data_IF_504958544141
#
_entry.id   IF_504958544141
#
_cell.length_a   1.000
_cell.length_b   1.000
_cell.length_c   1.000
_cell.angle_alpha   90.00
_cell.angle_beta   90.00
_cell.angle_gamma   90.00
#
_symmetry.space_group_name_H-M   'P 1'
#
loop_
_entity.id
_entity.type
_entity.pdbx_description
1 polymer ?
#
# COMPACT_ATOMS: atom_id res chain seq x y z
N UNK A 1 -3.38 15.08 -14.95
CA UNK A 1 -4.47 15.97 -15.17
C UNK A 1 -4.94 16.01 -13.68
N UNK A 2 -5.35 17.38 -13.04
CA UNK A 2 -6.03 17.73 -12.00
C UNK A 2 -6.91 16.74 -11.87
N UNK A 3 -7.32 15.96 -10.52
CA UNK A 3 -8.91 15.45 -10.32
C UNK A 3 -8.84 14.53 -10.55
N UNK A 4 -7.71 13.70 -11.37
CA UNK A 4 -8.04 12.22 -11.79
C UNK A 4 -7.08 11.24 -10.32
N UNK A 5 -6.61 11.64 -9.61
CA UNK A 5 -5.79 10.95 -8.75
C UNK A 5 -6.56 11.03 -7.26
N UNK A 6 -6.13 10.03 -5.91
CA UNK A 6 -6.50 10.76 -4.51
C UNK A 6 -5.26 10.84 -4.05
N UNK A 7 -5.27 12.12 -3.41
CA UNK A 7 -3.73 12.64 -2.52
C UNK A 7 -4.78 12.69 -0.83
N UNK A 8 -3.88 11.83 -0.23
CA UNK A 8 -4.47 12.17 1.05
C UNK A 8 -2.90 12.27 1.79
N UNK A 9 -2.95 12.77 2.84
CA UNK A 9 -1.93 12.86 4.24
C UNK A 9 -3.01 12.81 5.67
N UNK A 10 -2.52 11.91 6.18
CA UNK A 10 -3.18 11.13 7.23
C UNK A 10 -2.21 11.07 8.80
N UNK A 11 -2.64 11.96 9.91
CA UNK A 11 -1.55 11.66 10.99
C UNK A 11 -2.62 10.64 11.89
N UNK A 12 -1.78 9.75 12.10
CA UNK A 12 -2.18 8.61 12.80
C UNK A 12 -1.29 8.07 13.88
N UNK A 13 -1.87 7.45 15.51
CA UNK A 13 -1.13 7.18 16.58
C UNK A 13 -0.22 5.95 16.06
N UNK A 14 1.33 5.54 16.19
CA UNK A 14 2.38 4.47 16.44
C UNK A 14 0.60 3.19 16.89
N UNK A 15 0.48 2.07 16.14
CA UNK A 15 0.15 1.29 16.72
C UNK A 15 1.15 -0.26 17.55
N UNK A 16 0.90 -1.03 18.23
CA UNK A 16 1.45 -1.59 19.00
C UNK A 16 2.46 -2.26 18.45
N UNK A 17 2.37 -2.87 16.73
CA UNK A 17 3.55 -3.66 15.95
C UNK A 17 4.76 -2.30 16.26
N UNK A 18 4.20 -0.94 16.48
CA UNK A 18 5.48 -0.09 16.19
C UNK A 18 5.29 0.70 14.73
N UNK A 19 6.05 1.77 14.72
CA UNK A 19 5.85 2.90 13.78
C UNK A 19 6.07 2.20 12.50
N UNK A 20 7.02 1.31 12.25
CA UNK A 20 7.56 0.69 10.68
C UNK A 20 6.02 -0.25 10.24
N UNK A 21 5.65 -0.20 11.20
CA UNK A 21 4.64 -0.97 10.40
C UNK A 21 3.33 -0.25 9.47
N UNK A 22 3.42 0.91 10.29
CA UNK A 22 2.35 2.18 9.50
C UNK A 22 2.35 1.79 8.30
N UNK A 23 3.50 2.12 7.55
CA UNK A 23 2.95 1.92 5.68
C UNK A 23 2.69 0.80 5.44
N UNK A 24 2.89 -0.29 6.35
CA UNK A 24 2.33 -1.87 6.02
C UNK A 24 1.06 -1.92 6.03
N UNK A 25 -0.06 -1.99 7.01
CA UNK A 25 -0.94 -1.47 7.12
C UNK A 25 -1.96 -0.42 6.32
N UNK A 26 -1.16 0.23 6.46
CA UNK A 26 -2.03 1.71 5.04
C UNK A 26 -1.82 0.80 3.61
N UNK A 27 -0.90 0.23 3.54
CA UNK A 27 -0.91 -0.60 1.84
C UNK A 27 -2.14 -1.58 2.12
N UNK A 28 -2.09 -2.57 3.11
CA UNK A 28 -3.25 -3.28 3.54
C UNK A 28 -4.86 -2.56 3.91
N UNK A 29 -4.85 -1.24 4.54
CA UNK A 29 -6.00 -0.53 3.98
C UNK A 29 -6.61 -0.06 2.68
N UNK A 30 -5.39 0.37 2.02
CA UNK A 30 -5.77 0.27 0.25
C UNK A 30 -6.15 -0.64 -0.22
N UNK A 31 -5.30 -1.73 0.05
CA UNK A 31 -5.93 -3.17 -0.80
C UNK A 31 -7.02 -3.28 0.04
N UNK A 32 -7.93 -3.59 0.78
CA UNK A 32 -9.29 -3.66 1.16
C UNK A 32 -9.99 -2.60 0.89
N UNK A 33 -9.57 -1.16 0.58
CA UNK A 33 -10.29 -0.58 0.33
C UNK A 33 -11.44 -0.25 -1.44
N UNK A 34 -9.74 -0.83 -2.26
CA UNK A 34 -10.15 -0.86 -3.37
C UNK A 34 -10.85 -2.15 -4.05
N UNK A 35 -10.92 -3.25 -3.30
CA UNK A 35 -11.53 -4.32 -3.41
C UNK A 35 -13.08 -4.17 -2.86
N UNK A 36 -13.17 -3.37 -1.45
CA UNK A 36 -14.52 -2.70 -1.18
C UNK A 36 -14.99 -2.09 -2.28
N UNK A 37 -14.61 -1.02 -2.76
CA UNK A 37 -15.77 -0.14 -3.89
C UNK A 37 -15.02 -0.10 -5.39
N UNK A 38 -13.99 -0.44 -5.55
CA UNK A 38 -13.95 -0.64 -7.04
C UNK A 38 -14.24 -2.08 -7.73
N UNK A 39 -13.98 -3.32 -6.29
CA UNK A 39 -14.42 -4.89 -6.85
C UNK A 39 -12.71 -4.96 -8.02
N UNK A 40 -12.01 -4.35 -7.68
CA UNK A 40 -10.49 -4.76 -8.03
C UNK A 40 -9.80 -5.41 -7.12
N UNK A 41 -8.88 -6.75 -7.69
CA UNK A 41 -7.60 -7.33 -6.70
C UNK A 41 -6.52 -6.46 -7.03
N UNK A 42 -6.53 -6.76 -6.03
CA UNK A 42 -4.66 -5.81 -6.09
C UNK A 42 -3.79 -6.79 -4.75
N UNK A 43 -2.50 -6.60 -4.78
CA UNK A 43 -1.14 -6.95 -4.38
C UNK A 43 -0.20 -6.06 -3.64
N UNK A 44 0.16 -6.17 -2.26
CA UNK A 44 1.22 -5.85 -2.12
C UNK A 44 2.43 -5.67 -2.24
N UNK A 45 3.07 -4.75 -3.04
CA UNK A 45 4.77 -4.60 -2.70
C UNK A 45 5.72 -4.04 -1.60
N UNK A 46 6.28 -4.79 -0.82
CA UNK A 46 7.09 -4.12 0.08
C UNK A 46 7.82 -3.39 -0.61
N UNK A 47 8.12 -1.93 0.22
CA UNK A 47 7.22 -1.42 1.39
C UNK A 47 6.19 -1.07 1.37
N UNK A 48 5.96 0.21 0.02
CA UNK A 48 4.82 0.81 -0.05
C UNK A 48 4.38 1.19 -1.09
N UNK A 49 4.32 -0.16 -1.79
CA UNK A 49 3.18 -0.06 -3.23
C UNK A 49 1.75 -1.16 -2.97
N UNK A 50 1.05 -0.84 -3.75
CA UNK A 50 0.10 -1.24 -4.41
C UNK A 50 0.15 -1.93 -5.74
N UNK A 51 -0.62 -3.14 -6.10
CA UNK A 51 -0.03 -3.09 -7.27
C UNK A 51 -1.33 -4.00 -7.90
N UNK A 52 -1.62 -3.82 -9.44
CA UNK A 52 -2.80 -4.74 -10.17
C UNK A 52 -2.42 -5.82 -10.75
N UNK A 53 -2.47 -7.30 -9.70
CA UNK A 53 -2.01 -8.00 -10.74
C UNK A 53 -2.26 -8.52 -12.08
N UNK A 54 -3.61 -8.62 -12.22
CA UNK A 54 -4.64 -8.63 -13.59
C UNK A 54 -3.90 -7.81 -14.85
N UNK A 55 -3.68 -6.47 -14.14
CA UNK A 55 -2.89 -5.45 -15.69
C UNK A 55 -0.88 -5.15 -15.20
N UNK A 56 -0.50 -6.84 -15.35
CA UNK A 56 1.19 -6.94 -15.32
C UNK A 56 1.76 -6.09 -13.97
N UNK A 57 0.87 -6.40 -12.83
CA UNK A 57 1.58 -5.93 -11.27
C UNK A 57 2.07 -4.42 -11.67
N UNK A 58 1.38 -3.35 -12.39
CA UNK A 58 1.55 -2.09 -12.59
C UNK A 58 1.42 -1.72 -11.15
N UNK A 59 1.85 -0.52 -10.85
CA UNK A 59 1.51 0.32 -9.59
C UNK A 59 0.21 1.14 -9.65
N UNK A 60 -0.57 0.72 -8.38
CA UNK A 60 -2.15 1.51 -8.69
C UNK A 60 -1.75 2.65 -7.50
N UNK A 61 -0.79 2.51 -6.64
CA UNK A 61 -1.25 3.43 -5.07
C UNK A 61 0.49 3.59 -4.76
N UNK A 62 0.99 4.46 -4.34
CA UNK A 62 2.07 4.46 -3.31
C UNK A 62 2.01 5.26 -2.00
N UNK A 63 2.66 4.75 -1.12
CA UNK A 63 2.19 4.98 0.44
C UNK A 63 3.84 5.60 0.59
N UNK A 64 3.96 7.02 1.17
CA UNK A 64 5.12 7.62 2.04
C UNK A 64 5.01 7.70 3.57
N UNK A 65 5.20 7.31 4.43
CA UNK A 65 5.47 8.02 5.65
C UNK A 65 6.27 9.02 5.92
N UNK A 66 6.19 9.64 7.11
CA UNK A 66 6.75 10.51 7.93
C UNK A 66 6.71 10.39 9.60
N UNK A 67 8.02 10.08 10.13
CA UNK A 67 7.75 10.01 11.54
C UNK A 67 8.11 11.22 12.56
N UNK A 68 6.59 11.70 12.90
CA UNK A 68 6.79 12.62 13.78
C UNK A 68 7.00 12.31 15.49
N UNK A 69 7.12 12.81 16.60
CA UNK A 69 7.49 12.50 17.88
C UNK A 69 6.12 11.81 18.69
N UNK A 70 4.75 12.33 17.98
CA UNK A 70 3.74 11.78 18.75
C UNK A 70 2.89 11.10 17.49
N UNK A 71 3.20 10.33 16.58
CA UNK A 71 2.46 9.40 15.53
C UNK A 71 3.29 9.45 14.31
N UNK A 72 2.83 9.17 13.25
CA UNK A 72 3.21 9.22 11.99
C UNK A 72 2.42 10.08 11.11
N UNK A 73 2.81 10.58 9.77
CA UNK A 73 2.07 11.18 8.53
C UNK A 73 2.06 10.10 7.56
N UNK A 74 0.83 9.45 7.54
CA UNK A 74 0.62 8.64 6.23
C UNK A 74 0.17 9.66 5.04
N UNK A 75 0.90 9.68 4.15
CA UNK A 75 0.97 10.13 2.32
C UNK A 75 0.57 8.92 1.78
N UNK A 76 -0.81 9.26 1.17
CA UNK A 76 -1.15 8.07 -0.31
C UNK A 76 -1.32 8.69 -1.34
N UNK A 77 -0.85 8.52 -2.16
CA UNK A 77 -1.03 8.56 -3.83
C UNK A 77 -1.75 7.44 -4.57
N UNK A 78 -3.38 7.78 -4.91
CA UNK A 78 -4.02 6.78 -6.03
C UNK A 78 -4.31 7.18 -6.79
N UNK A 79 -3.83 6.70 -8.09
CA UNK A 79 -4.31 6.57 -9.35
C UNK A 79 -5.83 6.15 -9.12
N UNK A 80 -6.92 7.25 -10.01
CA UNK A 80 -8.31 6.62 -9.69
C UNK A 80 -8.63 6.83 -11.36
N UNK A 81 -8.94 7.91 -12.13
CA UNK A 81 -9.25 8.28 -13.17
C UNK A 81 -8.54 8.40 -14.07
N UNK A 82 -6.93 8.53 -14.24
CA UNK A 82 -5.94 8.42 -15.05
C UNK A 82 -6.30 7.70 -16.14
N UNK A 83 -6.41 8.24 -17.52
CA UNK A 83 -6.08 7.48 -18.70
C UNK A 83 -4.81 7.22 -18.89
N UNK A 84 -5.00 5.36 -19.33
CA UNK A 84 -3.64 4.89 -19.40
C UNK A 84 -2.15 5.51 -20.34
N UNK A 85 -2.89 6.62 -21.40
CA UNK A 85 -2.29 7.57 -22.31
C UNK A 85 -1.45 8.79 -21.14
N UNK A 86 -1.74 9.14 -19.95
CA UNK A 86 -1.77 10.17 -19.71
C UNK A 86 -0.99 9.55 -18.09
N UNK A 87 -0.53 8.24 -17.87
CA UNK A 87 0.07 7.75 -16.89
C UNK A 87 1.94 8.27 -17.14
N UNK A 88 2.44 8.32 -15.73
CA UNK A 88 3.71 9.15 -15.96
C UNK A 88 4.57 7.54 -16.16
N UNK A 89 4.38 6.72 -16.43
CA UNK A 89 5.18 5.43 -16.74
C UNK A 89 4.85 4.47 -17.13
N UNK A 90 4.93 3.58 -18.12
CA UNK A 90 4.57 2.49 -18.30
C UNK A 90 4.39 1.55 -17.49
N UNK A 91 5.13 1.51 -16.03
CA UNK A 91 4.88 0.76 -14.48
C UNK A 91 4.06 1.15 -13.89
N UNK A 92 2.87 2.07 -14.02
CA UNK A 92 1.93 2.63 -13.30
C UNK A 92 0.41 2.40 -13.88
N UNK A 93 -0.36 2.17 -13.00
CA UNK A 93 -1.93 2.22 -13.53
C UNK A 93 -2.71 2.94 -12.66
N UNK A 94 -3.87 2.90 -12.98
CA UNK A 94 -5.19 3.22 -12.56
C UNK A 94 -6.44 2.59 -12.47
N UNK A 95 -7.14 2.59 -11.23
CA UNK A 95 -8.46 2.16 -11.13
C UNK A 95 -9.03 1.81 -12.79
N UNK A 96 -9.30 3.31 -13.43
CA UNK A 96 -9.70 3.27 -14.77
C UNK A 96 -9.17 2.49 -15.65
N UNK A 97 -7.94 2.78 -15.92
CA UNK A 97 -7.29 1.85 -17.22
C UNK A 97 -6.82 0.18 -16.56
N UNK A 98 -7.19 -0.34 -15.38
CA UNK A 98 -6.86 -1.56 -14.78
C UNK A 98 -8.71 -1.84 -15.15
N UNK A 99 -9.82 -1.14 -16.01
CA UNK A 99 -11.12 -1.64 -15.87
C UNK A 99 -12.23 -1.59 -14.78
N UNK A 100 -11.87 -0.83 -13.71
CA UNK A 100 -12.67 -0.10 -12.89
C UNK A 100 -12.86 1.35 -13.04
N UNK A 101 -13.58 1.80 -14.30
CA UNK A 101 -13.88 3.33 -14.57
C UNK A 101 -15.31 4.00 -13.29
N UNK A 102 -14.77 5.38 -13.24
CA UNK A 102 -16.25 5.83 -12.41
C UNK A 102 -16.19 5.50 -11.01
N UNK A 103 -14.92 5.22 -10.69
CA UNK A 103 -15.13 4.98 -8.36
C UNK A 103 -14.90 6.25 -8.21
N UNK A 104 -16.27 6.33 -7.50
CA UNK A 104 -16.37 7.75 -6.41
C UNK A 104 -15.04 7.91 -5.58
N UNK A 105 -14.36 8.75 -5.63
CA UNK A 105 -13.22 8.81 -4.57
C UNK A 105 -13.43 9.60 -3.16
N UNK A 106 -14.41 9.92 -2.81
CA UNK A 106 -15.02 10.02 -1.36
C UNK A 106 -15.34 8.81 -1.36
N UNK A 107 -15.96 8.33 -1.40
CA UNK A 107 -16.29 6.35 -1.05
C UNK A 107 -15.07 5.98 -0.59
N UNK A 108 -14.04 5.72 -1.92
CA UNK A 108 -12.40 5.15 -1.97
C UNK A 108 -11.75 5.76 -0.88
N UNK A 109 -12.13 7.24 -0.45
CA UNK A 109 -11.43 7.75 1.05
C UNK A 109 -11.86 7.29 2.12
N UNK A 110 -13.52 7.10 1.88
CA UNK A 110 -14.49 6.92 3.95
C UNK A 110 -13.43 5.44 3.30
N UNK A 111 -13.29 4.67 3.01
CA UNK A 111 -13.50 2.87 2.70
C UNK A 111 -11.65 2.67 3.50
N UNK A 112 -10.59 3.55 2.57
CA UNK A 112 -9.14 3.70 3.06
C UNK A 112 -8.64 4.57 4.70
N UNK A 113 -9.93 5.13 4.97
CA UNK A 113 -9.83 6.06 6.99
C UNK A 113 -10.40 4.58 7.32
N UNK A 114 -11.68 4.03 6.89
CA UNK A 114 -11.81 3.02 7.52
C UNK A 114 -11.25 1.75 8.31
N UNK A 115 -10.67 1.20 7.02
CA UNK A 115 -9.61 0.14 6.74
C UNK A 115 -8.66 0.47 7.92
N UNK A 116 -8.00 1.61 7.69
CA UNK A 116 -6.84 2.39 8.30
C UNK A 116 -6.93 2.08 9.94
N UNK A 117 -8.13 3.14 9.96
CA UNK A 117 -8.35 3.16 12.04
C UNK A 117 -8.86 1.63 12.54
N UNK A 118 -9.05 0.85 11.59
CA UNK A 118 -9.28 -0.50 12.34
C UNK A 118 -8.48 -1.48 11.99
N UNK A 119 -7.47 -1.49 11.32
CA UNK A 119 -6.05 -1.76 10.83
C UNK A 119 -5.29 -1.34 12.66
N UNK A 120 -5.18 -0.32 12.52
CA UNK A 120 -4.59 0.17 13.47
C UNK A 120 -4.99 -0.20 15.18
N UNK A 121 -6.16 0.45 15.18
CA UNK A 121 -7.06 -0.23 16.44
C UNK A 121 -6.97 -1.53 16.85
N UNK A 122 -6.93 -2.87 15.91
CA UNK A 122 -7.00 -4.25 15.87
C UNK A 122 -5.06 -5.20 16.04
N UNK A 123 -4.34 -3.94 16.01
CA UNK A 123 -3.21 -4.62 15.56
C UNK A 123 -2.69 -4.73 16.97
N UNK A 124 -2.48 -5.78 17.19
CA UNK A 124 -1.88 -6.36 18.47
C UNK A 124 -0.23 -6.81 18.88
N UNK A 125 0.03 -6.40 17.98
CA UNK A 125 1.76 -6.06 17.93
C UNK A 125 2.32 -7.23 16.99
N UNK A 126 3.78 -7.46 17.41
CA UNK A 126 4.69 -8.52 16.49
C UNK A 126 3.44 -9.89 16.33
N UNK A 127 3.55 -10.39 15.43
CA UNK A 127 2.95 -11.92 15.09
C UNK A 127 1.29 -11.74 15.11
N UNK A 128 0.75 -10.65 14.89
CA UNK A 128 -0.68 -10.69 14.79
C UNK A 128 -1.36 -10.89 14.18
N UNK A 129 -2.42 -10.74 14.03
CA UNK A 129 -3.70 -10.99 12.40
C UNK A 129 -3.56 -10.16 11.29
N UNK A 130 -3.28 -8.80 12.08
CA UNK A 130 -3.08 -7.89 11.08
C UNK A 130 -1.53 -7.56 10.20
N UNK A 131 -0.69 -8.63 10.83
CA UNK A 131 0.41 -8.80 10.39
C UNK A 131 0.58 -9.93 9.26
N UNK A 132 -0.21 -11.05 9.76
CA UNK A 132 -0.59 -11.90 8.84
C UNK A 132 -1.19 -12.04 7.77
N UNK A 133 -2.51 -11.39 8.07
CA UNK A 133 -2.99 -10.67 6.59
C UNK A 133 -2.33 -9.87 5.33
N UNK A 134 -1.54 -8.81 6.16
CA UNK A 134 -0.37 -8.36 5.27
C UNK A 134 0.28 -9.02 4.23
N UNK A 135 1.08 -10.16 4.80
CA UNK A 135 1.94 -11.16 4.49
C UNK A 135 1.09 -11.97 3.67
N UNK A 136 -0.08 -12.25 4.03
CA UNK A 136 -0.89 -12.88 2.64
C UNK A 136 -1.34 -12.29 1.50
N UNK A 137 -1.17 -11.31 1.65
CA UNK A 137 -1.41 -10.08 0.31
C UNK A 137 -0.47 -9.61 -0.15
N UNK A 138 0.77 -9.60 0.37
CA UNK A 138 2.18 -9.77 -0.14
C UNK A 138 3.28 -10.23 -1.01
N UNK A 139 2.78 -9.82 -2.38
CA UNK A 139 3.20 -9.91 -3.66
C UNK A 139 5.16 -10.27 -3.73
N UNK A 140 5.83 -9.65 -2.80
CA UNK A 140 7.03 -9.79 -2.43
C UNK A 140 7.68 -11.33 -2.05
N UNK A 141 6.36 -11.66 -1.60
CA UNK A 141 7.17 -12.79 -0.27
C UNK A 141 7.25 -14.18 -1.58
N UNK A 142 8.03 -14.72 -1.19
CA UNK A 142 7.79 -16.07 -2.23
C UNK A 142 8.40 -15.01 -3.38
N UNK A 143 9.34 -14.20 -4.01
CA UNK A 143 9.43 -13.88 -4.94
C UNK A 143 11.31 -13.45 -4.83
N UNK A 144 11.59 -13.63 -5.86
CA UNK A 144 12.91 -12.67 -6.12
C UNK A 144 13.55 -11.13 -6.28
N UNK A 145 14.12 -11.13 -5.40
CA UNK A 145 13.92 -9.51 -5.17
C UNK A 145 15.47 -8.58 -5.03
N UNK A 146 15.45 -7.69 -5.60
CA UNK A 146 16.48 -7.19 -5.61
C UNK A 146 16.25 -5.67 -4.65
N UNK A 147 17.61 -5.96 -3.38
CA UNK A 147 17.07 -4.36 -2.80
C UNK A 147 18.07 -3.27 -2.51
N UNK A 148 17.87 -2.23 -3.23
CA UNK A 148 18.86 -1.24 -3.11
C UNK A 148 18.52 -0.90 -1.53
N UNK A 149 20.13 -0.76 -0.87
CA UNK A 149 19.69 0.03 0.42
C UNK A 149 20.63 1.14 0.46
N UNK A 150 20.21 2.07 1.65
CA UNK A 150 21.09 3.41 2.18
C UNK A 150 22.56 3.00 1.60
N UNK A 151 23.14 3.68 0.89
CA UNK A 151 24.55 4.09 0.25
C UNK A 151 25.12 3.28 -0.86
N UNK A 152 24.00 2.91 -1.72
CA UNK A 152 24.24 2.24 -3.05
C UNK A 152 24.08 0.64 -3.15
N UNK A 153 24.42 0.00 -1.90
CA UNK A 153 24.63 -1.45 -2.04
C UNK A 153 23.58 -2.38 -2.46
N UNK A 154 23.35 -3.14 -3.19
CA UNK A 154 22.40 -3.66 -3.35
C UNK A 154 22.70 -5.52 -2.98
N UNK A 155 21.04 -5.99 -2.88
CA UNK A 155 21.56 -7.20 -2.18
C UNK A 155 20.02 -7.75 -3.42
N UNK A 156 20.66 -8.81 -3.57
CA UNK A 156 19.40 -10.00 -4.11
C UNK A 156 19.52 -11.10 -3.53
N UNK A 157 18.12 -11.63 -3.14
CA UNK A 157 17.42 -12.80 -2.31
C UNK A 157 16.32 -13.45 -2.98
N UNK A 158 15.59 -14.63 -1.87
CA UNK A 158 13.78 -14.51 -2.08
C UNK A 158 13.41 -13.94 -1.02
N UNK A 159 12.41 -12.73 -1.44
CA UNK A 159 11.67 -12.41 -0.10
C UNK A 159 10.58 -13.68 0.61
N UNK A 160 11.30 -13.92 2.01
CA UNK A 160 10.78 -15.30 2.87
C UNK A 160 9.63 -14.67 3.52
N UNK A 161 9.21 -13.39 3.92
CA UNK A 161 8.27 -12.38 5.23
C UNK A 161 9.00 -11.49 5.29
N UNK A 162 8.17 -10.90 6.30
CA UNK A 162 8.02 -9.56 7.32
C UNK A 162 8.45 -10.19 8.30
N UNK A 163 9.47 -9.47 9.24
CA UNK A 163 9.82 -9.47 10.39
C UNK A 163 9.08 -8.65 11.43
N UNK A 164 8.97 -8.84 12.67
CA UNK A 164 8.36 -7.95 13.71
C UNK A 164 8.37 -6.58 13.58
N UNK A 165 9.33 -6.06 12.88
CA UNK A 165 9.99 -4.34 12.69
C UNK A 165 9.37 -4.03 11.56
N UNK A 166 8.94 -4.84 10.20
CA UNK A 166 8.07 -4.44 9.37
C UNK A 166 9.57 -5.02 8.05
N UNK A 167 10.54 -5.19 8.13
CA UNK A 167 11.44 -5.48 7.22
C UNK A 167 11.68 -6.80 6.70
N UNK A 168 11.67 -6.36 5.29
CA UNK A 168 11.32 -7.71 4.32
C UNK A 168 12.81 -8.63 4.63
N UNK A 169 12.53 -10.20 5.31
CA UNK A 169 13.06 -11.40 5.46
C UNK A 169 13.60 -12.49 3.97
#
# INVERSE_FOLDING_TARGET
>A
MPGTSLAVSAFVPPPASGPSWVPLLAGLAVHRAVADVAGLETALKWPNDVLVPADGDRKLAGLLCEWMADGVIVGLGLNVDTAREDLPLDTATSLRAAGAPGVDRAALLSAFLTHLAALLRDDTGPGGSTQAAYVAACSTVGRAVEVHLPGGAVVHGIGTGVDAAGRLT
#
